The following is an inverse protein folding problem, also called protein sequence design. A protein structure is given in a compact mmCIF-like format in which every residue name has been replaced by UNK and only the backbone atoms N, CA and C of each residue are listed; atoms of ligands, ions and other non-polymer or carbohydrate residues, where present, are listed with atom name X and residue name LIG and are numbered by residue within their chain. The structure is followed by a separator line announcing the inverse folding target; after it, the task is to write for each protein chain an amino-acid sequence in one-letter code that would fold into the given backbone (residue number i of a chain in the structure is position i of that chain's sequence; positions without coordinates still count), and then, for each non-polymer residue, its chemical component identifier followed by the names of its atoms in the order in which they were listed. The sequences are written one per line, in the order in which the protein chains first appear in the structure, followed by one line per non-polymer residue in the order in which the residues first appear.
data_IF_198709551881
#
_entry.id   IF_198709551881
#
_cell.length_a   1.000
_cell.length_b   1.000
_cell.length_c   1.000
_cell.angle_alpha   90.00
_cell.angle_beta   90.00
_cell.angle_gamma   90.00
#
_symmetry.space_group_name_H-M   'P 1'
#
loop_
_entity.id
_entity.type
_entity.pdbx_description
1 polymer ?
#
# COMPACT_ATOMS: atom_id res chain seq x y z
N UNK A 1 -60.58 -19.79 11.46
CA UNK A 1 -59.42 -19.76 12.31
C UNK A 1 -58.23 -19.87 11.29
N UNK A 2 -57.81 -18.35 10.51
CA UNK A 2 -56.97 -18.51 9.97
C UNK A 2 -55.89 -16.92 10.15
N UNK A 3 -55.04 -17.05 10.97
CA UNK A 3 -54.58 -15.68 11.71
C UNK A 3 -53.45 -15.02 10.25
N UNK A 4 -53.91 -13.70 10.02
CA UNK A 4 -52.75 -13.23 9.02
C UNK A 4 -51.99 -12.46 9.93
N UNK A 5 -50.58 -12.55 10.04
CA UNK A 5 -49.24 -12.69 10.61
C UNK A 5 -49.24 -11.00 10.05
N UNK A 6 -49.36 -9.97 10.79
CA UNK A 6 -49.22 -8.28 10.94
C UNK A 6 -47.42 -8.28 10.93
N UNK A 7 -46.76 -8.30 9.68
CA UNK A 7 -44.97 -8.05 9.84
C UNK A 7 -45.31 -6.67 10.29
N UNK A 8 -44.70 -6.19 11.67
CA UNK A 8 -44.26 -5.04 11.81
C UNK A 8 -43.01 -5.09 11.55
N UNK A 9 -42.53 -4.42 10.22
CA UNK A 9 -41.13 -3.92 10.21
C UNK A 9 -40.79 -2.56 10.93
N UNK A 10 -40.07 -2.92 12.46
CA UNK A 10 -39.61 -2.24 13.06
C UNK A 10 -38.28 -2.39 12.70
N UNK A 11 -38.05 -0.84 11.36
CA UNK A 11 -36.81 -0.08 11.16
C UNK A 11 -35.91 0.26 12.50
N UNK A 12 -34.95 -0.31 13.41
CA UNK A 12 -34.26 -0.05 14.25
C UNK A 12 -33.39 0.83 13.57
N UNK A 13 -33.06 1.89 13.37
CA UNK A 13 -31.73 2.59 12.74
C UNK A 13 -30.90 2.52 13.87
N UNK A 14 -30.08 1.60 13.79
CA UNK A 14 -28.83 1.45 14.08
C UNK A 14 -27.60 2.54 13.86
N UNK A 15 -26.87 2.84 14.84
CA UNK A 15 -25.53 3.66 15.05
C UNK A 15 -25.26 5.05 14.29
N UNK A 16 -25.41 6.16 15.05
CA UNK A 16 -25.19 6.80 14.73
C UNK A 16 -23.10 6.74 14.91
N UNK A 17 -22.67 6.72 13.78
CA UNK A 17 -21.40 6.66 13.86
C UNK A 17 -21.04 8.24 13.66
N UNK A 18 -20.96 8.90 14.76
CA UNK A 18 -19.91 10.09 14.85
C UNK A 18 -18.18 10.44 14.40
N UNK A 19 -18.71 10.48 12.93
CA UNK A 19 -16.97 10.30 12.18
C UNK A 19 -16.70 12.00 12.50
N UNK A 20 -16.31 12.60 13.14
CA UNK A 20 -15.88 13.77 13.38
C UNK A 20 -14.84 14.33 12.26
N UNK A 21 -15.59 15.07 11.03
CA UNK A 21 -14.90 15.41 10.34
C UNK A 21 -14.19 16.83 10.77
N UNK A 22 -12.55 16.43 11.19
CA UNK A 22 -11.64 17.50 11.12
C UNK A 22 -10.95 17.81 9.34
N UNK A 23 -12.02 19.00 8.96
CA UNK A 23 -11.53 19.08 7.81
C UNK A 23 -10.15 20.19 8.21
N UNK A 24 -8.61 19.25 8.26
CA UNK A 24 -7.46 20.10 8.26
C UNK A 24 -7.45 20.48 6.51
N UNK A 25 -6.24 21.14 6.61
CA UNK A 25 -5.79 21.19 4.70
C UNK A 25 -4.44 19.95 4.99
N UNK A 26 -4.04 19.26 5.00
CA UNK A 26 -3.26 18.67 5.28
C UNK A 26 -2.51 18.90 4.16
N UNK A 27 -1.53 20.11 4.03
CA UNK A 27 0.05 20.46 3.67
C UNK A 27 0.26 19.17 4.64
N UNK A 28 0.14 17.49 5.36
CA UNK A 28 1.51 16.66 5.22
C UNK A 28 2.42 16.66 4.35
N UNK A 29 3.61 16.98 4.20
CA UNK A 29 4.76 16.16 3.74
C UNK A 29 4.46 14.67 3.89
N UNK A 30 4.02 14.37 2.59
CA UNK A 30 4.32 12.68 2.43
C UNK A 30 5.93 12.66 3.22
N UNK A 31 6.23 12.22 3.85
CA UNK A 31 8.18 11.41 4.09
C UNK A 31 8.44 10.55 3.59
N UNK A 32 7.26 9.44 2.44
CA UNK A 32 7.50 8.40 2.32
C UNK A 32 6.84 7.98 0.73
N UNK A 33 7.13 7.31 -0.39
CA UNK A 33 6.15 6.61 -1.40
C UNK A 33 5.18 5.57 -0.44
N UNK A 34 5.10 5.10 0.17
CA UNK A 34 4.39 4.47 1.01
C UNK A 34 3.12 4.99 1.85
N UNK A 35 3.44 6.51 2.53
CA UNK A 35 2.61 6.84 3.15
C UNK A 35 1.64 7.61 1.93
N UNK A 36 2.22 7.95 0.75
CA UNK A 36 1.65 8.81 -0.44
C UNK A 36 0.39 7.35 -0.76
N UNK A 37 0.98 5.96 -0.93
CA UNK A 37 0.47 4.93 -1.08
C UNK A 37 -1.28 4.37 -0.56
N UNK A 38 -0.21 4.58 0.75
CA UNK A 38 -1.52 4.46 2.45
C UNK A 38 -2.28 5.87 2.13
N UNK A 39 -2.00 6.62 1.68
CA UNK A 39 -3.52 7.34 1.45
C UNK A 39 -4.31 7.72 0.32
N UNK A 40 -3.81 7.19 -0.79
CA UNK A 40 -4.55 6.93 -2.27
C UNK A 40 -5.31 5.80 -1.65
N UNK A 41 -5.18 4.25 -0.89
CA UNK A 41 -6.01 3.30 -0.33
C UNK A 41 -6.62 3.77 0.23
N UNK A 42 -6.61 4.60 1.16
CA UNK A 42 -7.62 5.52 2.22
C UNK A 42 -8.88 6.38 1.33
N UNK A 43 -8.28 6.93 0.36
CA UNK A 43 -8.79 7.76 -0.14
C UNK A 43 -9.76 7.08 -1.11
N UNK A 44 -9.41 5.63 -2.16
CA UNK A 44 -10.63 4.89 -2.46
C UNK A 44 -11.35 4.52 -1.58
N UNK A 45 -10.84 3.95 -0.75
CA UNK A 45 -12.13 3.34 0.13
C UNK A 45 -13.23 4.27 0.98
N UNK A 46 -12.72 5.24 1.18
CA UNK A 46 -13.59 7.01 1.23
C UNK A 46 -14.51 6.98 0.53
N UNK A 47 -14.09 7.24 -1.16
CA UNK A 47 -14.93 7.12 -2.25
C UNK A 47 -15.54 5.96 -2.47
N UNK A 48 -15.45 4.99 -2.64
CA UNK A 48 -16.19 3.65 -2.39
C UNK A 48 -17.63 3.27 -1.85
N UNK A 49 -17.11 3.89 -0.11
CA UNK A 49 -18.41 4.02 0.69
C UNK A 49 -19.18 5.39 0.59
N UNK A 50 -18.78 6.37 0.31
CA UNK A 50 -19.43 7.38 -0.25
C UNK A 50 -19.84 7.22 -2.07
N UNK A 51 -19.52 6.29 -2.57
CA UNK A 51 -20.67 5.90 -3.70
C UNK A 51 -21.75 5.16 -3.55
N UNK A 52 -21.29 4.43 -2.19
CA UNK A 52 -22.26 2.85 -2.01
C UNK A 52 -23.53 3.88 -0.91
N UNK A 53 -23.26 5.03 -0.30
CA UNK A 53 -24.21 5.81 0.54
C UNK A 53 -25.15 6.59 -0.17
N UNK A 54 -24.70 7.17 -1.65
CA UNK A 54 -25.02 7.75 -2.43
C UNK A 54 -26.13 6.81 -3.07
N UNK A 55 -26.25 5.76 -3.65
CA UNK A 55 -26.83 4.33 -4.16
C UNK A 55 -27.91 3.99 -2.92
N UNK A 56 -27.33 4.00 -1.88
CA UNK A 56 -28.96 3.62 -1.07
C UNK A 56 -29.43 4.69 -0.34
N UNK A 57 -29.00 5.78 -0.18
CA UNK A 57 -30.00 7.01 -0.01
C UNK A 57 -30.72 7.52 -1.54
N UNK A 58 -30.91 7.02 -2.49
CA UNK A 58 -31.30 7.46 -3.58
C UNK A 58 -32.49 6.22 -3.79
N UNK A 59 -31.94 4.61 -3.50
CA UNK A 59 -32.69 3.55 -3.19
C UNK A 59 -33.82 3.93 -2.14
N UNK A 60 -33.74 4.64 -0.77
CA UNK A 60 -34.12 5.06 0.34
C UNK A 60 -35.23 6.63 -0.20
N UNK A 61 -34.78 7.23 -1.58
CA UNK A 61 -35.29 8.70 -1.90
C UNK A 61 -36.34 7.63 -2.73
N UNK A 62 -36.49 7.11 -3.54
CA UNK A 62 -37.34 6.47 -4.69
C UNK A 62 -38.46 5.53 -3.78
N UNK A 63 -38.05 4.44 -2.57
CA UNK A 63 -39.02 3.89 -2.05
C UNK A 63 -40.31 4.90 -1.39
N UNK A 64 -39.55 5.86 -0.79
CA UNK A 64 -40.13 7.10 0.05
C UNK A 64 -41.55 7.99 -1.01
N UNK A 65 -40.63 7.55 -2.26
CA UNK A 65 -41.40 8.48 -3.18
C UNK A 65 -42.96 7.88 -3.52
N UNK A 66 -42.42 6.40 -3.80
CA UNK A 66 -43.23 5.55 -4.40
C UNK A 66 -44.30 4.94 -3.59
N UNK A 67 -44.08 5.12 -2.06
CA UNK A 67 -44.62 5.53 -0.89
C UNK A 67 -45.80 6.61 -0.61
N UNK A 68 -45.42 7.63 -0.92
CA UNK A 68 -46.15 9.05 -0.85
C UNK A 68 -47.22 8.71 -1.88
N UNK A 69 -46.73 8.30 -3.07
CA UNK A 69 -48.02 8.13 -4.26
C UNK A 69 -48.85 7.40 -3.96
N UNK A 70 -48.33 6.48 -3.20
CA UNK A 70 -49.43 5.41 -2.86
C UNK A 70 -50.51 5.88 -1.96
N UNK A 71 -49.70 6.77 -1.13
CA UNK A 71 -50.41 7.07 0.22
C UNK A 71 -51.70 8.23 -0.46
N UNK A 72 -51.12 9.23 -1.23
CA UNK A 72 -51.84 9.89 -2.08
C UNK A 72 -53.11 9.33 -3.02
N UNK A 73 -52.83 8.27 -3.83
CA UNK A 73 -53.59 7.49 -4.19
C UNK A 73 -55.01 7.03 -3.75
N UNK A 74 -54.59 6.48 -2.10
CA UNK A 74 -55.49 6.34 -1.31
C UNK A 74 -56.17 7.19 -0.75
N UNK A 75 -56.25 8.67 -0.85
CA UNK A 75 -56.88 9.16 0.09
C UNK A 75 -57.96 9.53 -0.46
N UNK A 76 -58.15 9.74 -1.55
CA UNK A 76 -59.60 9.81 -2.31
C UNK A 76 -60.73 9.31 -1.82
N UNK A 77 -59.86 7.44 -1.97
CA UNK A 77 -60.71 6.49 -1.70
C UNK A 77 -61.53 6.72 -0.29
N UNK A 78 -60.34 6.87 0.81
CA UNK A 78 -60.44 7.15 1.87
C UNK A 78 -61.74 8.47 3.07
N UNK A 79 -61.55 9.27 1.81
CA UNK A 79 -62.30 9.95 1.89
C UNK A 79 -63.42 10.03 1.37
N UNK A 80 -63.67 9.73 0.86
CA UNK A 80 -65.35 9.34 0.19
C UNK A 80 -66.08 8.61 1.21
N UNK A 81 -65.14 7.35 1.84
CA UNK A 81 -65.89 6.08 2.55
C UNK A 81 -65.88 6.59 3.64
N UNK A 82 -64.75 8.01 4.50
CA UNK A 82 -65.91 9.08 5.77
C UNK A 82 -66.40 9.58 5.95
N UNK A 83 -67.04 10.17 4.56
CA UNK A 83 -68.07 11.32 4.16
C UNK A 83 -69.23 10.50 4.22
N UNK A 84 -69.45 9.28 3.09
CA UNK A 84 -70.37 8.49 3.36
C UNK A 84 -71.10 7.83 4.83
N UNK A 85 -69.75 7.19 5.94
CA UNK A 85 -70.34 6.65 6.81
C UNK A 85 -70.93 7.72 7.98
N UNK A 86 -70.41 9.02 7.80
CA UNK A 86 -70.83 10.59 8.48
C UNK A 86 -72.71 10.64 8.22
N UNK A 87 -72.58 10.35 6.56
CA UNK A 87 -73.89 10.76 5.74
C UNK A 87 -75.09 9.55 6.43
N UNK A 88 -74.41 8.59 6.45
CA UNK A 88 -75.17 7.40 7.08
C UNK A 88 -75.52 7.28 8.40
N UNK A 89 -74.94 7.48 9.21
CA UNK A 89 -74.68 7.81 10.68
C UNK A 89 -75.62 8.77 10.92
N UNK A 90 -75.72 10.16 10.27
CA UNK A 90 -76.66 11.12 10.65
C UNK A 90 -78.35 10.71 10.07
N UNK A 91 -77.93 9.62 8.84
CA UNK A 91 -79.76 9.51 8.58
C UNK A 91 -80.05 8.48 9.47
N UNK A 92 -79.21 7.85 10.31
CA UNK A 92 -80.04 6.49 11.37
C UNK A 92 -80.46 7.43 12.46
N UNK A 93 -79.64 8.53 13.04
CA UNK A 93 -80.39 9.34 14.12
C UNK A 93 -81.39 10.20 13.88
N UNK A 94 -82.37 9.74 13.34
CA UNK A 94 -82.87 10.26 13.05
C UNK A 94 -84.14 11.13 14.41
N UNK A 95 -84.11 12.56 14.42
CA UNK A 95 -84.13 13.23 15.77
C UNK A 95 -83.92 15.01 15.41
N UNK A 96 -82.98 15.50 14.41
CA UNK A 96 -82.48 16.80 15.31
C UNK A 96 -82.87 17.13 13.45
N UNK A 97 -83.74 17.75 12.84
CA UNK A 97 -84.06 18.07 11.64
C UNK A 97 -83.08 19.88 11.13
N UNK A 98 -82.77 20.16 12.20
CA UNK A 98 -81.70 21.41 11.80
C UNK A 98 -80.09 21.26 11.31
N UNK A 99 -79.68 20.51 11.81
CA UNK A 99 -77.97 20.28 11.67
C UNK A 99 -77.50 19.98 10.10
N UNK A 100 -78.23 19.11 9.32
CA UNK A 100 -77.79 19.43 8.12
C UNK A 100 -77.81 20.41 7.23
N UNK A 101 -78.54 20.93 7.44
CA UNK A 101 -78.56 22.63 6.92
C UNK A 101 -77.43 23.31 7.24
N UNK A 102 -77.32 23.43 8.51
CA UNK A 102 -76.46 23.80 8.96
C UNK A 102 -74.64 23.31 8.49
N UNK A 103 -74.30 22.37 8.18
CA UNK A 103 -73.32 21.33 8.24
C UNK A 103 -73.11 21.37 6.29
N UNK A 104 -74.60 21.88 4.95
CA UNK A 104 -74.98 22.41 3.84
C UNK A 104 -74.08 23.59 3.86
N UNK A 105 -74.16 24.87 5.20
CA UNK A 105 -73.52 25.90 4.54
C UNK A 105 -72.44 26.38 5.05
N UNK A 106 -71.47 25.40 5.30
CA UNK A 106 -69.87 25.71 5.33
C UNK A 106 -69.48 25.34 4.38
N UNK A 107 -68.82 26.74 4.25
CA UNK A 107 -67.61 27.07 2.60
C UNK A 107 -66.53 26.14 2.57
N UNK A 108 -65.86 25.55 3.78
CA UNK A 108 -64.59 25.07 4.32
C UNK A 108 -64.45 23.42 4.82
N UNK A 109 -63.79 22.90 4.69
CA UNK A 109 -63.66 21.19 5.20
C UNK A 109 -62.81 21.28 6.84
N UNK A 110 -62.63 22.29 6.89
CA UNK A 110 -61.66 22.58 8.27
C UNK A 110 -62.82 23.15 9.39
N UNK A 111 -63.75 24.15 9.02
CA UNK A 111 -65.19 24.55 9.38
C UNK A 111 -65.80 23.53 10.23
N UNK A 112 -66.24 22.80 8.87
CA UNK A 112 -66.86 21.68 8.60
C UNK A 112 -66.03 20.50 9.84
N UNK A 113 -65.22 20.47 10.04
CA UNK A 113 -64.37 19.00 10.88
C UNK A 113 -64.84 19.86 12.10
N UNK A 114 -63.98 20.64 12.46
CA UNK A 114 -64.69 21.76 13.86
C UNK A 114 -66.07 21.54 14.56
N UNK A 115 -67.09 21.86 13.42
CA UNK A 115 -68.41 21.84 13.57
C UNK A 115 -68.69 20.62 13.98
N UNK A 116 -68.05 19.40 13.50
CA UNK A 116 -68.58 17.78 13.89
C UNK A 116 -67.91 17.67 15.24
N UNK A 117 -66.49 17.96 15.82
CA UNK A 117 -66.30 17.63 16.67
C UNK A 117 -67.07 18.22 17.88
N UNK A 118 -67.30 19.31 17.20
CA UNK A 118 -68.61 20.33 18.17
C UNK A 118 -69.85 19.63 18.99
N UNK A 119 -70.02 18.67 17.91
CA UNK A 119 -71.48 18.24 17.67
C UNK A 119 -71.27 16.55 18.59
N UNK A 120 -70.12 16.35 18.11
CA UNK A 120 -69.13 14.95 19.25
C UNK A 120 -70.00 13.91 17.79
N UNK A 121 -70.86 13.99 17.22
CA UNK A 121 -71.29 12.95 16.00
C UNK A 121 -69.95 12.35 14.81
N UNK A 122 -68.96 11.65 15.41
CA UNK A 122 -68.14 10.93 14.32
C UNK A 122 -68.09 9.97 14.51
N UNK A 123 -67.75 8.84 13.65
CA UNK A 123 -67.82 7.65 13.52
C UNK A 123 -65.76 7.54 13.89
N UNK A 124 -65.55 7.89 15.49
CA UNK A 124 -63.91 7.23 15.64
C UNK A 124 -62.94 6.49 14.45
N UNK A 125 -63.70 5.61 13.70
CA UNK A 125 -62.71 4.99 13.18
C UNK A 125 -61.96 5.58 12.05
N UNK A 126 -63.40 6.17 11.44
CA UNK A 126 -63.14 6.43 9.81
C UNK A 126 -61.85 7.70 9.83
N UNK A 127 -62.17 8.93 11.24
CA UNK A 127 -61.47 9.80 11.11
C UNK A 127 -60.11 9.39 11.49
N UNK A 128 -60.05 8.85 12.66
CA UNK A 128 -58.60 7.71 12.76
C UNK A 128 -57.55 7.97 11.67
N UNK A 129 -58.30 6.92 10.94
CA UNK A 129 -57.55 6.38 9.40
C UNK A 129 -57.52 7.40 8.70
N UNK A 130 -57.80 8.49 8.29
CA UNK A 130 -58.01 9.46 7.85
C UNK A 130 -56.14 10.41 8.50
N UNK A 131 -56.40 10.51 9.94
CA UNK A 131 -54.99 11.09 10.52
C UNK A 131 -54.46 10.26 10.20
N UNK A 132 -54.47 9.16 10.42
CA UNK A 132 -52.87 8.35 10.49
C UNK A 132 -52.45 8.27 8.95
N UNK A 133 -53.43 8.34 8.22
CA UNK A 133 -52.93 8.58 6.65
C UNK A 133 -51.98 10.10 6.40
N UNK A 134 -53.25 11.22 6.71
CA UNK A 134 -52.38 12.37 6.76
C UNK A 134 -50.86 12.26 7.38
N UNK A 135 -51.12 11.84 8.70
CA UNK A 135 -49.71 12.02 9.41
C UNK A 135 -48.93 10.98 9.42
N UNK A 136 -48.94 9.70 8.40
CA UNK A 136 -48.03 8.94 7.77
C UNK A 136 -47.47 9.77 6.39
N UNK A 137 -48.16 10.54 5.38
CA UNK A 137 -47.86 11.54 4.21
C UNK A 137 -46.66 12.56 5.00
N UNK A 138 -46.99 13.39 5.75
CA UNK A 138 -46.40 14.64 6.68
C UNK A 138 -44.90 13.57 7.31
N UNK A 139 -44.59 12.99 7.68
CA UNK A 139 -43.53 12.03 8.09
C UNK A 139 -42.76 11.47 7.23
N UNK A 140 -43.41 10.51 5.89
CA UNK A 140 -42.76 10.56 4.47
C UNK A 140 -41.76 11.78 3.95
N UNK A 141 -42.96 12.87 3.76
CA UNK A 141 -42.57 14.25 3.23
C UNK A 141 -41.39 14.52 4.37
N UNK A 142 -41.03 14.84 4.92
CA UNK A 142 -40.59 15.22 6.52
C UNK A 142 -38.90 14.23 6.06
N UNK A 143 -38.96 13.04 5.96
CA UNK A 143 -38.20 11.84 5.35
C UNK A 143 -37.22 11.90 4.57
N UNK A 144 -38.02 12.64 3.46
CA UNK A 144 -37.62 12.93 2.02
C UNK A 144 -36.86 14.35 2.10
N UNK A 145 -37.52 15.21 2.70
CA UNK A 145 -36.57 16.23 3.00
C UNK A 145 -35.25 16.18 3.27
N UNK A 146 -35.03 15.06 4.73
CA UNK A 146 -33.84 14.93 5.46
C UNK A 146 -33.07 14.21 4.57
N UNK A 147 -33.41 12.82 4.09
CA UNK A 147 -33.18 12.22 2.63
C UNK A 147 -32.50 13.06 1.65
N UNK A 148 -32.54 13.79 1.19
CA UNK A 148 -32.24 14.77 0.44
C UNK A 148 -31.17 16.07 0.88
N UNK A 149 -31.41 16.11 2.04
CA UNK A 149 -30.21 16.26 2.91
C UNK A 149 -29.15 16.01 3.01
N UNK A 150 -29.20 14.49 3.48
CA UNK A 150 -28.34 13.24 3.64
C UNK A 150 -27.70 13.21 2.41
N UNK A 151 -27.94 13.52 0.99
CA UNK A 151 -27.87 12.82 0.03
C UNK A 151 -26.74 14.29 -0.96
N UNK A 152 -27.39 15.26 -0.05
CA UNK A 152 -26.61 16.32 -0.75
C UNK A 152 -24.95 16.60 -0.39
N UNK A 153 -25.18 16.38 1.21
CA UNK A 153 -23.92 16.01 2.00
C UNK A 153 -23.06 14.75 1.26
N UNK A 154 -23.88 13.62 1.02
CA UNK A 154 -22.98 12.32 0.57
C UNK A 154 -22.27 12.37 -0.56
N UNK A 155 -22.88 13.81 -1.68
CA UNK A 155 -23.00 13.98 -2.84
C UNK A 155 -21.31 14.56 -2.83
N UNK A 156 -21.11 15.69 -1.84
CA UNK A 156 -19.91 16.62 -1.52
C UNK A 156 -18.88 16.12 -1.12
N UNK A 157 -19.28 15.04 0.46
CA UNK A 157 -18.35 13.96 0.34
C UNK A 157 -17.56 12.74 -0.58
N UNK A 158 -18.32 12.36 -1.73
CA UNK A 158 -17.52 11.73 -2.51
C UNK A 158 -17.09 12.67 -3.90
N UNK A 159 -17.33 13.82 -3.84
CA UNK A 159 -16.99 14.71 -4.93
C UNK A 159 -15.28 15.42 -4.18
N UNK A 160 -15.22 15.46 -2.63
CA UNK A 160 -14.30 15.54 -1.59
C UNK A 160 -13.30 14.31 -2.16
N UNK A 161 -13.74 13.44 -1.84
CA UNK A 161 -12.67 11.95 -1.91
C UNK A 161 -12.27 11.66 -2.99
N UNK A 162 -13.06 12.26 -4.20
CA UNK A 162 -12.88 11.99 -5.78
C UNK A 162 -11.25 13.11 -5.36
N UNK A 163 -11.50 14.46 -5.30
CA UNK A 163 -10.43 15.49 -5.19
C UNK A 163 -9.36 15.27 -4.26
N UNK A 164 -9.47 14.73 -3.39
CA UNK A 164 -8.03 14.21 -2.55
C UNK A 164 -7.57 13.09 -2.66
N UNK A 165 -7.80 11.95 -3.74
CA UNK A 165 -7.87 10.93 -4.19
C UNK A 165 -6.95 11.20 -5.61
N UNK A 166 -6.97 12.01 -6.55
CA UNK A 166 -6.80 13.09 -7.10
C UNK A 166 -5.14 13.65 -7.51
N UNK A 167 -5.43 14.68 -6.06
CA UNK A 167 -4.06 15.15 -5.18
C UNK A 167 -3.20 14.43 -4.96
N UNK A 168 -3.64 13.39 -4.11
CA UNK A 168 -2.36 11.71 -3.87
C UNK A 168 -1.59 11.48 -4.76
N UNK A 169 -2.66 10.94 -6.23
CA UNK A 169 -1.86 10.51 -7.16
C UNK A 169 -0.96 11.01 -7.81
N UNK A 170 -1.34 12.87 -8.40
CA UNK A 170 -0.88 13.35 -8.57
C UNK A 170 0.41 14.14 -7.56
N UNK A 171 0.33 13.50 -5.94
CA UNK A 171 1.78 13.82 -5.59
C UNK A 171 2.83 12.95 -5.25
N UNK A 172 2.24 11.43 -5.89
CA UNK A 172 3.01 10.07 -5.85
C UNK A 172 3.69 10.45 -6.92
N UNK A 173 3.13 10.83 -8.28
CA UNK A 173 4.13 11.16 -9.66
C UNK A 173 4.67 11.87 -9.65
N UNK A 174 4.72 13.38 -8.38
CA UNK A 174 5.46 13.88 -8.67
C UNK A 174 6.72 13.43 -7.84
N UNK A 175 6.28 13.03 -6.84
CA UNK A 175 7.62 12.48 -5.97
C UNK A 175 8.54 11.55 -6.84
N UNK A 176 7.77 10.08 -7.39
CA UNK A 176 8.12 9.24 -8.34
C UNK A 176 9.12 10.14 -8.94
N UNK A 177 8.65 11.31 -10.30
CA UNK A 177 9.70 12.12 -10.81
C UNK A 177 10.78 12.48 -10.12
N UNK A 178 10.27 13.32 -8.92
CA UNK A 178 11.65 13.83 -8.64
C UNK A 178 12.66 12.88 -8.26
N UNK A 179 12.16 11.52 -7.74
CA UNK A 179 13.54 10.61 -6.91
C UNK A 179 14.08 10.16 -8.63
N UNK A 180 12.92 10.06 -10.04
CA UNK A 180 14.05 9.34 -10.66
C UNK A 180 14.98 10.06 -11.56
N UNK A 181 14.80 12.21 -11.44
CA UNK A 181 15.54 12.89 -11.60
C UNK A 181 16.60 12.92 -10.82
N UNK A 182 16.36 12.91 -9.24
CA UNK A 182 17.88 13.02 -8.44
C UNK A 182 18.32 11.89 -8.92
N UNK A 183 18.11 10.79 -9.42
CA UNK A 183 18.90 9.50 -9.63
C UNK A 183 19.47 9.35 -10.51
N UNK A 184 18.81 10.38 -11.66
CA UNK A 184 19.60 10.31 -13.35
C UNK A 184 20.52 11.70 -12.74
N UNK A 185 20.03 12.52 -12.01
CA UNK A 185 21.24 13.67 -11.54
C UNK A 185 22.51 13.08 -11.03
N UNK A 186 22.04 11.95 -10.07
CA UNK A 186 23.18 11.88 -9.18
C UNK A 186 24.02 10.76 -9.97
N UNK A 187 23.81 10.21 -10.64
CA UNK A 187 24.41 8.90 -11.99
C UNK A 187 25.02 9.97 -12.97
N UNK A 188 23.88 10.93 -13.11
CA UNK A 188 25.55 11.98 -14.44
C UNK A 188 26.57 12.59 -13.43
N UNK A 189 26.29 12.82 -12.48
CA UNK A 189 27.60 13.46 -11.46
C UNK A 189 28.35 12.37 -11.07
N UNK A 190 27.93 10.96 -10.87
CA UNK A 190 28.96 10.37 -10.55
C UNK A 190 29.73 10.11 -12.40
N UNK A 191 29.00 9.73 -13.46
CA UNK A 191 29.52 9.07 -14.56
C UNK A 191 30.86 10.75 -14.60
N UNK A 192 30.26 11.82 -14.62
CA UNK A 192 30.84 12.99 -14.33
C UNK A 192 32.66 12.62 -13.78
N UNK A 193 32.19 12.55 -12.63
CA UNK A 193 33.42 12.20 -11.30
C UNK A 193 34.23 10.90 -12.12
N UNK A 194 33.45 9.75 -12.87
CA UNK A 194 34.42 9.00 -13.34
C UNK A 194 35.22 8.91 -14.51
N UNK A 195 34.52 9.43 -15.20
CA UNK A 195 35.10 10.00 -16.75
C UNK A 195 36.63 11.17 -16.33
N UNK A 196 36.42 11.98 -15.20
CA UNK A 196 37.78 12.68 -14.99
C UNK A 196 38.58 12.33 -14.18
N UNK A 197 37.89 10.83 -12.66
CA UNK A 197 39.19 10.05 -12.04
C UNK A 197 39.86 9.37 -13.16
N UNK A 198 38.88 9.01 -14.37
CA UNK A 198 40.04 7.90 -15.38
C UNK A 198 41.08 8.59 -16.15
N UNK A 199 40.38 10.73 -16.30
CA UNK A 199 41.54 11.06 -17.10
C UNK A 199 42.79 11.43 -16.31
N UNK A 200 42.67 11.42 -14.55
CA UNK A 200 43.38 11.16 -13.56
C UNK A 200 44.29 10.11 -13.45
N UNK A 201 43.34 8.69 -13.76
CA UNK A 201 44.51 7.48 -13.59
C UNK A 201 45.03 7.45 -14.79
N UNK A 202 44.74 7.59 -15.94
CA UNK A 202 45.74 7.56 -17.34
C UNK A 202 47.27 8.12 -17.22
N UNK A 203 47.50 9.24 -15.94
CA UNK A 203 48.62 9.65 -15.51
C UNK A 203 48.77 8.89 -14.49
N UNK A 204 48.81 8.20 -14.42
CA UNK A 204 49.25 7.09 -12.77
C UNK A 204 49.76 5.98 -12.68
N UNK A 205 50.69 5.11 -11.99
CA UNK A 205 51.16 3.75 -12.60
C UNK A 205 50.47 2.74 -11.34
N UNK A 206 50.09 1.64 -11.92
CA UNK A 206 48.82 0.63 -11.50
C UNK A 206 49.74 0.31 -10.52
N UNK A 207 49.64 1.06 -9.18
CA UNK A 207 49.80 0.41 -7.88
C UNK A 207 49.15 1.06 -6.63
N UNK A 208 48.55 0.23 -5.70
CA UNK A 208 47.47 0.64 -4.57
C UNK A 208 48.14 0.06 -3.13
N UNK A 209 47.75 1.20 -2.04
CA UNK A 209 48.15 0.87 -1.23
C UNK A 209 46.61 0.55 -0.19
N UNK A 210 46.90 -0.69 0.32
CA UNK A 210 46.35 -1.30 1.06
C UNK A 210 45.75 -0.51 2.73
N UNK A 211 44.53 -0.26 3.39
CA UNK A 211 44.94 -0.02 5.13
C UNK A 211 46.13 -0.47 5.79
N UNK A 212 46.48 -1.32 5.66
CA UNK A 212 47.93 -1.61 6.31
C UNK A 212 49.09 -1.05 5.98
N UNK A 213 49.22 -0.05 4.78
CA UNK A 213 50.53 0.73 4.37
C UNK A 213 51.06 0.47 3.45
N UNK A 214 50.55 -1.52 2.85
CA UNK A 214 51.34 -2.10 1.81
C UNK A 214 51.04 -2.03 0.41
N UNK A 215 51.88 -1.70 -0.39
CA UNK A 215 51.72 -1.11 -1.85
C UNK A 215 51.11 -2.77 -2.43
N UNK A 216 50.38 -2.97 -3.13
CA UNK A 216 50.19 -4.64 -4.38
C UNK A 216 49.88 -3.72 -5.53
N UNK A 217 50.71 -4.78 -6.37
CA UNK A 217 50.38 -4.99 -7.28
C UNK A 217 49.35 -6.06 -8.51
N UNK A 218 48.56 -4.80 -9.27
CA UNK A 218 47.55 -5.89 -9.75
C UNK A 218 47.74 -6.10 -11.63
N UNK A 219 47.06 -6.96 -11.71
CA UNK A 219 47.24 -7.13 -13.20
C UNK A 219 45.52 -6.99 -14.14
N UNK A 220 45.12 -5.51 -14.50
CA UNK A 220 44.01 -5.62 -14.72
C UNK A 220 43.75 -7.05 -15.73
N UNK A 221 42.62 -7.39 -15.65
CA UNK A 221 42.35 -8.31 -16.51
C UNK A 221 42.18 -7.90 -17.71
N UNK A 222 43.06 -8.17 -19.04
CA UNK A 222 42.55 -7.40 -20.35
C UNK A 222 41.67 -8.58 -20.78
N UNK A 223 40.34 -7.83 -20.82
CA UNK A 223 39.64 -8.07 -22.55
C UNK A 223 40.11 -8.31 -23.20
N UNK A 224 40.49 -9.61 -24.04
CA UNK A 224 40.70 -9.91 -25.10
C UNK A 224 40.17 -11.50 -24.91
N UNK A 225 38.58 -11.28 -25.05
CA UNK A 225 37.54 -12.19 -25.81
C UNK A 225 38.45 -12.01 -27.31
N UNK A 226 39.23 -13.18 -27.65
CA UNK A 226 39.64 -13.39 -28.98
C UNK A 226 39.66 -14.93 -28.90
N UNK A 227 38.88 -15.79 -29.83
CA UNK A 227 38.22 -16.80 -30.09
C UNK A 227 39.63 -17.75 -30.89
N UNK A 228 39.26 -19.15 -30.47
CA UNK A 228 40.04 -20.30 -31.47
C UNK A 228 41.09 -21.22 -30.76
N UNK A 229 41.08 -22.35 -31.02
CA UNK A 229 40.41 -23.33 -31.54
C UNK A 229 40.75 -24.32 -30.82
N UNK A 230 39.58 -25.57 -31.03
CA UNK A 230 39.91 -26.99 -30.73
C UNK A 230 40.64 -27.83 -30.23
N UNK A 231 40.87 -28.72 -29.23
CA UNK A 231 40.87 -29.56 -29.66
C UNK A 231 40.01 -31.16 -28.84
N UNK A 232 39.91 -31.98 -29.33
CA UNK A 232 38.63 -33.17 -29.13
C UNK A 232 39.33 -34.34 -28.62
N UNK A 233 38.70 -35.04 -27.70
CA UNK A 233 38.49 -35.90 -26.85
C UNK A 233 37.39 -36.14 -25.93
N UNK A 234 36.37 -37.11 -26.61
CA UNK A 234 35.55 -37.84 -26.07
C UNK A 234 35.37 -38.59 -24.78
N UNK A 235 34.51 -38.28 -24.29
CA UNK A 235 34.01 -39.49 -23.53
C UNK A 235 32.45 -39.30 -22.62
N UNK A 236 31.38 -40.00 -22.75
CA UNK A 236 30.09 -40.12 -22.45
C UNK A 236 29.96 -40.42 -20.85
N UNK A 237 29.43 -39.65 -20.35
CA UNK A 237 29.02 -40.27 -19.19
C UNK A 237 27.66 -39.13 -18.56
N UNK A 238 26.54 -39.55 -18.90
CA UNK A 238 25.28 -38.74 -18.42
C UNK A 238 25.24 -38.97 -16.70
N UNK A 239 25.69 -37.45 -16.47
CA UNK A 239 25.44 -37.05 -15.28
C UNK A 239 25.13 -35.53 -15.42
N UNK A 240 23.69 -34.87 -14.80
CA UNK A 240 23.35 -33.53 -14.93
C UNK A 240 24.34 -32.30 -14.81
N UNK A 241 25.19 -32.13 -15.79
CA UNK A 241 26.21 -31.10 -15.57
C UNK A 241 25.52 -29.99 -15.36
N UNK A 242 25.52 -29.02 -14.44
CA UNK A 242 25.30 -27.75 -14.14
C UNK A 242 26.60 -27.47 -14.52
N UNK A 243 26.36 -26.48 -15.54
CA UNK A 243 27.40 -25.82 -15.94
C UNK A 243 28.03 -24.97 -14.79
N UNK A 244 29.39 -25.09 -14.99
CA UNK A 244 30.27 -24.24 -13.84
C UNK A 244 30.76 -23.05 -14.82
N UNK A 245 29.92 -21.89 -14.89
CA UNK A 245 30.68 -20.56 -15.47
C UNK A 245 31.16 -20.35 -14.21
N UNK A 246 32.31 -19.75 -14.35
CA UNK A 246 33.02 -19.07 -12.95
C UNK A 246 32.52 -17.98 -12.66
N UNK A 247 32.08 -16.89 -14.07
CA UNK A 247 31.04 -15.75 -14.18
C UNK A 247 29.69 -15.67 -14.01
N UNK A 248 29.39 -16.51 -13.61
CA UNK A 248 27.74 -16.51 -13.59
C UNK A 248 27.20 -15.25 -11.97
N UNK A 249 26.01 -15.08 -12.79
CA UNK A 249 25.47 -14.60 -11.38
C UNK A 249 24.77 -15.60 -10.31
N UNK A 250 24.69 -14.97 -9.13
CA UNK A 250 24.46 -16.03 -8.11
C UNK A 250 23.15 -16.56 -8.09
N UNK A 251 23.12 -17.59 -7.93
CA UNK A 251 21.69 -18.69 -8.09
C UNK A 251 21.25 -18.79 -6.52
N UNK A 252 20.16 -18.30 -6.32
CA UNK A 252 19.41 -18.17 -4.89
C UNK A 252 18.42 -19.49 -4.91
N UNK A 253 17.90 -19.76 -6.10
CA UNK A 253 16.72 -20.93 -6.24
C UNK A 253 16.87 -21.55 -5.55
N UNK A 254 18.21 -22.57 -5.26
CA UNK A 254 18.86 -24.03 -4.42
C UNK A 254 18.86 -23.48 -3.29
N UNK A 255 17.46 -23.53 -2.49
CA UNK A 255 17.20 -23.32 -1.16
C UNK A 255 18.34 -23.25 0.13
N UNK A 256 18.43 -22.91 1.08
CA UNK A 256 19.93 -22.29 2.01
C UNK A 256 20.87 -23.67 2.09
N UNK A 257 20.38 -24.40 2.34
CA UNK A 257 21.54 -25.45 2.83
C UNK A 257 22.04 -26.25 1.12
N UNK A 258 21.25 -26.08 0.37
CA UNK A 258 22.20 -26.43 -1.04
C UNK A 258 23.45 -25.30 -1.11
N UNK A 259 22.63 -24.11 -1.57
CA UNK A 259 23.49 -22.92 -1.35
C UNK A 259 24.70 -22.71 -0.40
N UNK A 260 24.38 -23.00 0.44
CA UNK A 260 25.72 -23.19 1.77
C UNK A 260 26.76 -23.94 1.54
N UNK A 261 26.04 -25.33 1.60
CA UNK A 261 27.26 -26.81 0.92
C UNK A 261 28.16 -25.71 -0.65
N UNK A 262 27.51 -25.23 -1.01
CA UNK A 262 28.25 -24.87 -2.51
C UNK A 262 28.78 -24.02 -2.45
N UNK A 263 28.73 -22.88 -1.56
CA UNK A 263 29.55 -21.93 -1.79
C UNK A 263 30.90 -21.90 -0.37
N UNK A 264 30.37 -23.08 0.42
CA UNK A 264 31.54 -23.31 2.00
C UNK A 264 32.49 -24.27 0.87
N UNK A 265 31.99 -24.71 -0.12
CA UNK A 265 33.72 -25.58 -0.72
C UNK A 265 34.41 -24.69 -1.38
N UNK A 266 33.86 -23.88 -1.90
CA UNK A 266 34.73 -22.55 -3.02
C UNK A 266 35.16 -21.66 -2.01
N UNK A 267 34.67 -21.10 -1.16
CA UNK A 267 35.01 -20.61 -0.16
C UNK A 267 36.16 -20.95 0.61
N UNK A 268 36.37 -21.91 1.26
CA UNK A 268 37.43 -23.00 1.64
C UNK A 268 38.34 -23.15 0.53
N UNK A 269 38.10 -23.42 -0.41
CA UNK A 269 39.43 -23.60 -1.74
C UNK A 269 40.14 -22.07 -1.23
N UNK A 270 39.70 -21.53 -1.70
CA UNK A 270 39.79 -19.98 -2.01
C UNK A 270 40.72 -19.66 -0.86
N UNK A 271 40.07 -19.63 0.49
CA UNK A 271 41.10 -19.36 1.52
C UNK A 271 42.26 -20.04 2.60
N UNK A 272 42.04 -21.18 1.62
CA UNK A 272 43.30 -22.48 2.29
C UNK A 272 44.46 -21.62 2.56
N UNK A 273 45.26 -22.41 3.68
CA UNK A 273 46.42 -21.69 4.21
C UNK A 273 46.48 -20.07 4.25
N UNK A 274 45.46 -19.44 4.77
CA UNK A 274 44.99 -18.19 5.35
C UNK A 274 44.77 -18.08 6.90
N UNK A 275 44.60 -17.14 7.42
CA UNK A 275 43.96 -17.11 8.92
C UNK A 275 42.62 -17.40 8.91
N UNK A 276 41.96 -17.23 7.46
CA UNK A 276 40.07 -17.17 7.38
C UNK A 276 40.10 -18.73 6.89
N UNK A 277 40.82 -19.44 7.11
CA UNK A 277 40.81 -21.12 6.40
C UNK A 277 40.05 -22.05 7.36
N UNK A 278 38.72 -22.28 7.22
CA UNK A 278 37.86 -23.04 7.61
C UNK A 278 36.48 -21.68 7.68
N UNK A 279 36.67 -21.09 7.45
CA UNK A 279 35.51 -20.57 7.37
C UNK A 279 34.53 -19.71 6.21
N UNK A 280 34.62 -20.58 5.37
CA UNK A 280 33.87 -21.07 4.36
C UNK A 280 32.40 -21.02 4.62
N UNK A 281 32.30 -22.16 5.08
CA UNK A 281 30.53 -22.12 5.98
C UNK A 281 30.20 -21.17 6.38
N UNK A 282 30.82 -20.23 7.24
CA UNK A 282 30.49 -18.94 7.59
C UNK A 282 29.61 -17.85 7.27
N UNK A 283 31.00 -17.59 5.90
CA UNK A 283 30.91 -16.96 5.11
C UNK A 283 29.60 -17.08 3.95
N UNK A 284 29.35 -18.25 3.91
CA UNK A 284 28.12 -18.75 2.95
C UNK A 284 27.00 -18.36 3.60
N UNK A 285 26.90 -18.74 5.30
CA UNK A 285 26.01 -19.07 5.71
C UNK A 285 25.30 -17.28 6.50
N UNK A 286 26.04 -16.77 6.48
CA UNK A 286 25.97 -15.26 6.71
C UNK A 286 25.96 -14.63 5.18
N UNK A 287 26.30 -14.81 3.74
CA UNK A 287 25.60 -14.44 2.54
C UNK A 287 24.26 -14.71 2.56
N UNK A 288 24.14 -15.92 3.20
CA UNK A 288 22.72 -16.10 2.41
C UNK A 288 21.70 -15.75 3.43
N UNK A 289 21.71 -15.26 4.50
CA UNK A 289 21.30 -14.48 5.61
C UNK A 289 20.70 -13.17 5.32
N UNK A 290 21.63 -12.34 4.92
CA UNK A 290 21.96 -11.07 4.17
C UNK A 290 21.73 -10.83 2.68
N UNK A 291 21.45 -12.03 1.64
CA UNK A 291 21.26 -11.25 0.88
C UNK A 291 22.35 -10.77 0.00
N UNK A 292 24.04 -10.84 0.29
CA UNK A 292 25.09 -10.82 -0.42
C UNK A 292 25.61 -11.56 -1.04
N UNK A 293 26.64 -11.63 -2.54
CA UNK A 293 27.11 -12.34 -2.95
C UNK A 293 28.24 -12.87 -2.35
N UNK A 294 28.34 -14.39 -2.18
CA UNK A 294 29.19 -15.16 -1.19
C UNK A 294 30.70 -14.73 -1.03
N UNK A 295 30.78 -14.08 -2.90
CA UNK A 295 32.40 -14.39 -3.09
C UNK A 295 33.14 -12.60 -2.29
N UNK A 296 31.57 -11.60 -2.06
CA UNK A 296 32.23 -10.34 -1.65
C UNK A 296 33.23 -9.96 -0.97
N UNK A 297 32.93 -10.71 0.25
CA UNK A 297 32.98 -10.38 1.59
C UNK A 297 34.82 -11.10 1.41
N UNK A 298 34.74 -12.49 1.22
CA UNK A 298 36.12 -13.15 1.07
C UNK A 298 37.14 -12.74 0.06
N UNK A 299 36.74 -11.75 -0.70
CA UNK A 299 37.25 -11.12 -1.99
C UNK A 299 38.30 -9.77 -1.17
N UNK A 300 37.32 -9.02 -0.78
CA UNK A 300 37.93 -8.01 -0.23
C UNK A 300 38.67 -8.09 0.94
N UNK A 301 38.32 -9.59 1.70
CA UNK A 301 39.31 -9.57 2.56
C UNK A 301 41.05 -10.15 2.06
N UNK A 302 40.63 -10.55 0.80
CA UNK A 302 42.26 -10.89 0.48
C UNK A 302 42.93 -9.26 -0.06
N UNK A 303 42.34 -8.51 -0.54
CA UNK A 303 42.29 -7.17 -0.97
C UNK A 303 43.20 -6.41 0.63
N UNK A 304 42.30 -6.18 1.59
CA UNK A 304 42.33 -5.53 2.73
C UNK A 304 43.79 -6.29 3.51
N UNK A 305 43.56 -7.78 3.88
CA UNK A 305 44.71 -8.31 4.36
C UNK A 305 45.30 -9.56 4.05
N UNK A 306 45.20 -9.68 2.95
CA UNK A 306 45.67 -10.73 2.58
C UNK A 306 45.17 -11.95 3.45
N UNK A 307 43.77 -12.28 3.20
CA UNK A 307 42.41 -13.31 3.58
C UNK A 307 43.33 -13.17 4.99
N UNK A 308 43.28 -12.54 5.69
CA UNK A 308 43.27 -12.32 7.76
C UNK A 308 44.82 -11.81 8.06
N UNK A 309 45.76 -12.27 7.29
CA UNK A 309 47.44 -12.11 7.45
C UNK A 309 47.88 -10.87 8.21
N UNK A 310 47.41 -10.08 7.26
CA UNK A 310 47.93 -8.37 7.76
C UNK A 310 46.73 -7.31 8.72
N UNK A 311 46.17 -7.86 9.32
CA UNK A 311 44.74 -7.13 9.79
C UNK A 311 45.77 -5.90 10.79
N UNK A 312 44.53 -4.46 10.55
CA UNK A 312 45.10 -3.44 11.01
C UNK A 312 44.57 -3.63 13.07
N UNK A 313 43.89 -4.72 12.84
CA UNK A 313 43.01 -4.36 13.94
C UNK A 313 42.77 -6.01 14.34
N UNK A 314 42.56 -6.93 15.40
CA UNK A 314 42.40 -8.48 15.67
C UNK A 314 41.15 -8.19 15.27
N UNK A 315 40.99 -9.70 14.17
CA UNK A 315 39.98 -9.87 13.37
C UNK A 315 39.36 -8.95 12.03
N UNK A 316 39.82 -8.39 12.05
CA UNK A 316 39.67 -6.77 11.04
C UNK A 316 40.30 -7.32 10.02
N UNK A 317 39.73 -8.51 8.90
CA UNK A 317 40.50 -8.78 7.99
C UNK A 317 40.19 -7.86 6.39
N UNK A 318 38.79 -6.61 6.71
CA UNK A 318 38.89 -5.60 5.67
C UNK A 318 38.77 -4.44 6.05
N UNK A 319 39.94 -3.51 6.78
CA UNK A 319 40.33 -2.88 7.17
C UNK A 319 38.97 -2.07 7.32
N UNK A 320 37.79 -2.34 7.77
CA UNK A 320 36.84 -1.76 8.49
C UNK A 320 36.75 -0.74 9.17
N UNK A 321 37.17 0.72 8.81
CA UNK A 321 37.05 1.67 9.87
C UNK A 321 38.00 1.04 11.10
N UNK A 322 37.43 1.73 12.48
CA UNK A 322 38.53 1.14 13.70
C UNK A 322 37.63 -0.07 14.01
N UNK A 323 37.01 -0.52 13.64
CA UNK A 323 36.22 -1.73 13.92
C UNK A 323 37.47 -3.13 14.34
N UNK A 324 37.13 -4.15 15.61
CA UNK A 324 38.04 -5.50 16.06
C UNK A 324 36.99 -6.28 16.65
N UNK A 325 37.21 -7.46 16.82
CA UNK A 325 35.90 -8.64 17.16
C UNK A 325 36.86 -9.32 17.68
N UNK A 326 35.83 -10.23 18.34
CA UNK A 326 36.91 -11.17 19.66
C UNK A 326 36.93 -12.21 18.66
N UNK A 327 36.45 -12.65 17.26
CA UNK A 327 36.41 -14.05 16.66
C UNK A 327 36.10 -13.65 15.18
N UNK A 328 36.73 -14.78 14.43
CA UNK A 328 36.40 -14.42 13.03
C UNK A 328 35.06 -14.62 12.58
N UNK A 329 34.63 -15.39 13.48
CA UNK A 329 32.76 -15.53 13.01
C UNK A 329 32.09 -14.14 13.38
N UNK A 330 32.19 -13.54 14.39
CA UNK A 330 31.95 -12.29 15.18
C UNK A 330 32.21 -11.84 13.83
N UNK A 331 32.85 -11.28 13.67
CA UNK A 331 33.90 -10.11 12.11
C UNK A 331 32.93 -10.53 10.99
N UNK A 332 33.18 -11.58 10.10
CA UNK A 332 32.30 -12.25 9.27
C UNK A 332 30.93 -11.58 9.42
N UNK A 333 30.28 -12.29 10.08
CA UNK A 333 28.44 -11.52 10.35
C UNK A 333 28.54 -10.22 10.17
N UNK A 334 29.15 -9.97 11.16
CA UNK A 334 29.33 -8.36 10.79
C UNK A 334 29.40 -7.64 9.62
N UNK A 335 30.39 -7.99 9.14
CA UNK A 335 30.95 -7.30 8.12
C UNK A 335 29.72 -7.76 6.80
N UNK A 336 29.31 -8.99 6.35
CA UNK A 336 28.31 -9.27 5.61
C UNK A 336 26.92 -8.35 6.06
N UNK A 337 26.71 -8.37 7.09
CA UNK A 337 25.30 -7.46 7.08
C UNK A 337 26.07 -5.90 6.42
N UNK A 338 26.84 -5.44 7.36
CA UNK A 338 27.63 -4.01 6.59
C UNK A 338 27.68 -4.14 5.24
N UNK A 339 27.58 -4.98 4.55
CA UNK A 339 27.79 -4.89 3.05
C UNK A 339 26.47 -5.18 2.43
N UNK A 340 25.70 -5.77 3.43
CA UNK A 340 23.68 -5.39 2.63
C UNK A 340 23.06 -4.23 2.29
N UNK A 341 23.69 -3.62 4.10
CA UNK A 341 23.13 -2.39 4.60
C UNK A 341 23.49 -1.06 3.88
N UNK A 342 25.08 -0.81 4.13
CA UNK A 342 25.57 -0.04 3.08
C UNK A 342 26.39 0.01 1.79
N UNK A 343 26.03 -1.35 1.17
CA UNK A 343 26.72 -1.36 0.08
C UNK A 343 26.10 -2.31 -0.88
N UNK A 344 24.89 -2.72 -0.88
CA UNK A 344 23.59 -3.37 -1.78
C UNK A 344 24.05 -4.67 -1.96
N UNK A 345 24.78 -5.36 -1.17
CA UNK A 345 25.50 -6.45 -1.16
C UNK A 345 26.22 -7.04 -2.64
N UNK A 346 26.26 -6.22 -3.21
CA UNK A 346 27.62 -6.59 -4.50
C UNK A 346 28.32 -5.59 -4.98
N UNK A 347 29.29 -6.40 -5.75
CA UNK A 347 30.33 -5.43 -5.98
C UNK A 347 30.10 -4.49 -7.21
N UNK A 348 29.77 -2.81 -6.72
CA UNK A 348 29.44 -2.08 -7.24
C UNK A 348 30.67 -0.78 -7.76
N UNK A 349 30.91 -0.42 -8.40
CA UNK A 349 31.86 0.90 -8.91
C UNK A 349 31.51 1.72 -7.38
N UNK A 350 30.41 2.15 -7.70
CA UNK A 350 29.95 3.42 -6.41
C UNK A 350 30.18 2.80 -4.98
N UNK A 351 29.66 1.61 -4.68
CA UNK A 351 30.29 0.39 -3.14
C UNK A 351 31.85 1.26 -3.27
N UNK A 352 32.42 0.28 -4.40
CA UNK A 352 33.98 0.59 -4.31
C UNK A 352 34.78 2.29 -3.76
N UNK A 353 33.89 3.45 -4.68
CA UNK A 353 34.19 4.59 -4.20
C UNK A 353 34.04 4.89 -2.99
N UNK A 354 32.98 4.50 -2.11
CA UNK A 354 32.62 4.34 -0.57
C UNK A 354 33.75 3.45 -0.07
N UNK A 355 34.21 2.76 -0.37
CA UNK A 355 34.81 1.98 0.18
C UNK A 355 36.01 2.24 0.26
N UNK A 356 36.72 2.74 -0.74
CA UNK A 356 38.34 3.01 -1.03
C UNK A 356 37.97 4.50 -1.50
N UNK A 357 38.07 5.86 -1.24
CA UNK A 357 37.97 6.87 -2.06
C UNK A 357 39.36 6.98 -2.51
N UNK A 358 40.57 7.00 -1.84
CA UNK A 358 41.60 7.15 -2.17
C UNK A 358 41.90 6.38 -4.19
N UNK A 359 41.17 5.05 -3.95
CA UNK A 359 41.38 4.65 -5.23
C UNK A 359 40.32 3.22 -5.55
N UNK A 360 39.15 4.22 -6.45
CA UNK A 360 38.19 3.00 -6.25
C UNK A 360 38.41 2.46 -7.42
N UNK A 361 38.89 2.90 -8.30
CA UNK A 361 39.04 1.62 -9.03
C UNK A 361 40.23 0.31 -9.07
N UNK A 362 41.11 0.56 -9.03
CA UNK A 362 42.12 -0.40 -8.76
C UNK A 362 41.70 -1.24 -7.36
N UNK A 363 40.46 -0.49 -6.32
CA UNK A 363 39.75 -1.49 -5.21
C UNK A 363 38.97 -2.26 -6.31
N UNK A 364 38.11 -1.86 -6.96
CA UNK A 364 37.14 -2.27 -8.05
C UNK A 364 37.64 -3.50 -8.79
N UNK A 365 38.95 -3.34 -9.29
CA UNK A 365 39.51 -4.21 -10.08
C UNK A 365 39.92 -5.41 -9.21
N UNK A 366 40.62 -4.88 -8.02
CA UNK A 366 41.29 -5.87 -7.25
C UNK A 366 40.65 -6.97 -6.61
N UNK A 367 39.24 -6.29 -6.01
CA UNK A 367 38.12 -7.71 -5.61
C UNK A 367 37.45 -8.00 -6.91
N UNK A 368 37.04 -7.62 -7.96
CA UNK A 368 36.33 -8.29 -9.25
C UNK A 368 37.19 -9.70 -9.25
N UNK A 369 38.65 -9.35 -9.56
CA UNK A 369 39.41 -10.08 -9.77
C UNK A 369 39.68 -11.13 -9.00
N UNK A 370 39.36 -11.00 -7.28
CA UNK A 370 39.38 -12.00 -6.59
C UNK A 370 38.32 -12.71 -6.43
N UNK A 371 37.30 -11.93 -6.49
CA UNK A 371 35.76 -12.57 -6.77
C UNK A 371 35.50 -13.81 -7.84
N UNK A 372 36.63 -13.79 -9.35
CA UNK A 372 36.35 -14.40 -9.96
C UNK A 372 37.46 -15.58 -9.82
N UNK A 373 38.08 -15.32 -9.00
CA UNK A 373 38.51 -16.67 -8.01
C UNK A 373 38.14 -17.29 -7.27
N UNK A 374 36.77 -17.34 -7.11
CA UNK A 374 36.00 -18.14 -5.96
C UNK A 374 35.00 -18.55 -7.01
#
# INVERSE_FOLDING_TARGET
MHGIKGSVFALTLVCILSVSLVAMPYTAYAESLEDLQANIEKSNNDYNNATNQVADLQQKIQDNEARIKEIENQLPEQRSRAAASIANTYRMQQGSLGIIDLILSTDNFNDLISLLQYLNIISNRNTETINNLVNLSNELDATKKDLNAQMAEAEKQKQAASEALQEAVDARNALQKQMEEQRAAEKAQEEAAIAEAQKKAQESNNTFTNASGQQTGYVAPSDNSSNNSADNSSDNSSDSSHSSNPSGSVDWSDGKSAFVSKWSGRIDAYLSGSPLAGYGSTFAEAAWEYGVDPRFSPAISAVESTKGAYCFRPHSAWGWGSSSWGSWEEAIWAHVAGLASGYGGYLTYSGAAKYNPANPNGWYSAVQANMNMI
#
